data_IF_861915700956
#
_entry.id   IF_861915700956
#
_cell.length_a   1.000
_cell.length_b   1.000
_cell.length_c   1.000
_cell.angle_alpha   90.00
_cell.angle_beta   90.00
_cell.angle_gamma   90.00
#
_symmetry.space_group_name_H-M   'P 1'
#
loop_
_entity.id
_entity.type
_entity.pdbx_description
1 polymer ?
#
# COMPACT_ATOMS: atom_id res chain seq x y z
N UNK A 1 48.29 -22.38 -5.85
CA UNK A 1 47.79 -22.99 -4.84
C UNK A 1 47.27 -21.60 -3.79
N UNK A 2 46.07 -21.01 -3.80
CA UNK A 2 45.43 -20.20 -3.11
C UNK A 2 44.16 -20.16 -3.19
N UNK A 3 43.82 -20.82 -1.61
CA UNK A 3 42.57 -21.39 -1.77
C UNK A 3 41.02 -20.33 -1.84
N UNK A 4 40.22 -20.30 -2.27
CA UNK A 4 39.03 -19.45 -2.15
C UNK A 4 38.47 -19.92 -0.58
N UNK A 5 38.67 -17.97 -0.13
CA UNK A 5 37.83 -18.19 0.77
C UNK A 5 35.74 -17.76 0.55
N UNK A 6 35.41 -18.12 0.85
CA UNK A 6 33.70 -17.72 0.94
C UNK A 6 33.31 -17.57 2.05
N UNK A 7 33.00 -16.38 2.21
CA UNK A 7 32.69 -15.14 3.24
C UNK A 7 30.41 -15.72 2.97
N UNK A 8 30.20 -16.48 3.82
CA UNK A 8 28.99 -16.73 4.39
C UNK A 8 28.50 -16.05 4.99
N UNK A 9 27.75 -15.50 4.69
CA UNK A 9 27.12 -13.82 5.64
C UNK A 9 25.70 -14.41 6.53
N UNK A 10 26.16 -15.24 7.28
CA UNK A 10 25.48 -15.74 8.60
C UNK A 10 24.22 -14.37 8.73
N UNK A 11 23.23 -14.22 7.93
CA UNK A 11 22.03 -13.79 9.08
C UNK A 11 21.41 -13.82 10.38
N UNK A 12 21.86 -13.49 11.07
CA UNK A 12 21.67 -13.07 12.92
C UNK A 12 20.11 -12.93 13.13
N UNK A 13 19.72 -13.90 12.75
CA UNK A 13 17.60 -14.00 13.26
C UNK A 13 18.03 -14.19 14.60
N UNK A 14 17.58 -12.74 15.09
CA UNK A 14 17.40 -12.44 16.60
C UNK A 14 15.83 -13.03 16.69
N UNK A 15 15.90 -14.01 17.42
CA UNK A 15 14.56 -14.32 18.28
C UNK A 15 14.67 -14.11 18.91
N UNK A 16 13.52 -12.42 19.07
CA UNK A 16 13.62 -11.89 20.08
C UNK A 16 11.75 -13.28 20.78
N UNK A 17 12.24 -13.78 21.65
CA UNK A 17 11.12 -14.50 22.42
C UNK A 17 10.56 -13.85 23.61
N UNK A 18 9.58 -13.01 22.97
CA UNK A 18 8.69 -12.43 23.12
C UNK A 18 7.61 -13.90 23.89
N UNK A 19 7.13 -13.76 24.68
CA UNK A 19 5.56 -14.56 25.08
C UNK A 19 4.25 -14.00 24.52
N UNK A 20 4.36 -15.48 23.67
CA UNK A 20 3.05 -15.32 22.76
C UNK A 20 1.56 -15.18 23.83
N UNK A 21 1.04 -14.04 23.82
CA UNK A 21 -0.05 -14.08 24.24
C UNK A 21 -0.70 -14.37 22.76
N UNK A 22 -1.22 -15.39 22.60
CA UNK A 22 -1.87 -15.91 20.85
C UNK A 22 -3.56 -15.12 21.75
N UNK A 23 -3.48 -13.79 21.00
CA UNK A 23 -4.61 -13.15 20.56
C UNK A 23 -4.64 -13.54 19.02
N UNK A 24 -5.81 -14.46 18.88
CA UNK A 24 -6.28 -14.43 17.31
C UNK A 24 -5.81 -13.36 16.47
N UNK A 25 -4.66 -12.44 15.76
CA UNK A 25 -4.63 -11.06 15.23
C UNK A 25 -4.96 -12.18 14.04
N UNK A 26 -6.68 -11.50 13.53
CA UNK A 26 -7.08 -11.50 11.91
C UNK A 26 -6.13 -10.36 11.21
N UNK A 27 -5.59 -10.99 10.51
CA UNK A 27 -4.43 -9.72 9.22
C UNK A 27 -5.29 -8.91 9.22
N UNK A 28 -5.04 -7.42 9.35
CA UNK A 28 -6.29 -6.48 8.69
C UNK A 28 -6.45 -6.93 7.29
N UNK A 29 -7.63 -6.88 7.09
CA UNK A 29 -8.27 -7.19 6.08
C UNK A 29 -8.06 -5.87 4.83
N UNK A 30 -7.29 -6.16 3.97
CA UNK A 30 -6.87 -5.02 3.04
C UNK A 30 -8.32 -4.89 2.21
N UNK A 31 -8.20 -3.59 2.00
CA UNK A 31 -9.79 -2.99 1.12
C UNK A 31 -8.63 -3.07 0.14
N UNK A 32 -9.64 -3.98 -1.32
CA UNK A 32 -9.51 -3.46 -2.80
C UNK A 32 -9.88 -2.99 -3.39
N UNK A 33 -9.62 -2.08 -4.14
CA UNK A 33 -10.14 -1.34 -5.02
C UNK A 33 -9.62 -1.00 -6.95
N UNK A 34 -10.44 -1.68 -7.57
CA UNK A 34 -10.70 -2.31 -8.87
C UNK A 34 -10.73 -0.81 -9.51
N UNK A 35 -9.25 -0.18 -10.25
CA UNK A 35 -9.53 0.68 -11.15
C UNK A 35 -10.15 0.64 -12.33
N UNK A 36 -10.08 -1.31 -12.49
CA UNK A 36 -10.40 -1.97 -14.33
C UNK A 36 -11.73 -1.25 -14.31
N UNK A 37 -12.50 -2.11 -13.07
CA UNK A 37 -14.14 -2.64 -12.99
C UNK A 37 -14.80 -1.29 -12.86
N UNK A 38 -14.20 -0.03 -12.03
CA UNK A 38 -14.45 1.18 -12.02
C UNK A 38 -14.44 2.17 -13.34
N UNK A 39 -13.64 2.00 -13.76
CA UNK A 39 -13.59 2.83 -14.98
C UNK A 39 -14.05 2.18 -16.67
N UNK A 40 -13.98 1.05 -16.40
CA UNK A 40 -14.61 0.20 -17.58
C UNK A 40 -15.80 0.56 -18.01
N UNK A 41 -17.23 0.40 -16.95
CA UNK A 41 -18.59 1.20 -17.39
C UNK A 41 -18.56 2.71 -17.71
N UNK A 42 -18.00 3.48 -17.57
CA UNK A 42 -17.90 4.82 -17.89
C UNK A 42 -17.35 5.36 -19.12
N UNK A 43 -16.51 4.14 -19.65
CA UNK A 43 -15.94 4.41 -20.85
C UNK A 43 -16.84 4.14 -22.16
N UNK A 44 -17.45 4.81 -22.32
CA UNK A 44 -18.57 4.64 -23.96
C UNK A 44 -17.67 4.34 -24.66
N UNK A 45 -18.20 3.06 -25.49
CA UNK A 45 -17.54 2.98 -27.04
C UNK A 45 -18.29 3.47 -27.74
N UNK A 46 -17.43 4.78 -28.59
CA UNK A 46 -18.05 5.46 -29.87
C UNK A 46 -17.84 3.91 -30.69
N UNK A 47 -18.65 3.87 -31.38
CA UNK A 47 -18.90 3.13 -33.31
C UNK A 47 -18.08 3.91 -34.16
N UNK A 48 -16.82 3.57 -33.86
CA UNK A 48 -16.14 4.19 -35.27
C UNK A 48 -15.31 3.18 -36.25
N UNK A 49 -15.68 3.74 -37.37
CA UNK A 49 -14.61 2.67 -38.22
C UNK A 49 -13.78 1.78 -37.68
N UNK A 50 -14.54 0.15 -37.91
CA UNK A 50 -13.93 -0.98 -37.78
C UNK A 50 -12.08 -0.62 -37.75
N UNK A 51 -11.10 -0.66 -37.16
CA UNK A 51 -10.10 -0.66 -36.85
C UNK A 51 -9.01 0.83 -36.98
N UNK A 52 -9.55 1.62 -36.67
CA UNK A 52 -9.04 2.87 -36.66
C UNK A 52 -8.96 3.92 -35.32
N UNK A 53 -9.94 2.97 -34.55
CA UNK A 53 -10.04 3.91 -32.92
C UNK A 53 -9.98 3.41 -31.97
N UNK A 54 -9.54 4.14 -30.87
CA UNK A 54 -9.34 3.71 -29.55
C UNK A 54 -10.13 4.23 -28.21
N UNK A 55 -11.00 4.41 -27.88
CA UNK A 55 -11.78 4.65 -27.02
C UNK A 55 -11.32 4.89 -25.42
N UNK A 56 -11.49 6.08 -25.16
CA UNK A 56 -10.22 6.27 -23.81
C UNK A 56 -11.20 6.85 -22.91
N UNK A 57 -10.90 6.77 -21.57
CA UNK A 57 -11.55 7.63 -20.27
C UNK A 57 -10.49 8.08 -19.70
N UNK A 58 -10.98 9.22 -20.09
CA UNK A 58 -9.66 10.23 -18.81
C UNK A 58 -10.22 9.75 -17.25
N UNK A 59 -9.06 9.64 -16.42
CA UNK A 59 -9.49 8.89 -15.11
C UNK A 59 -9.61 10.30 -14.14
N UNK A 60 -10.98 11.26 -14.43
CA UNK A 60 -10.56 12.74 -13.33
C UNK A 60 -11.95 12.15 -12.28
N UNK A 61 -12.75 11.00 -12.53
CA UNK A 61 -13.93 10.83 -11.22
C UNK A 61 -12.71 10.45 -10.35
N UNK A 62 -13.14 10.51 -8.83
CA UNK A 62 -12.02 10.01 -8.19
C UNK A 62 -13.42 8.69 -7.37
N UNK A 63 -12.45 7.63 -7.13
CA UNK A 63 -12.80 5.87 -6.84
C UNK A 63 -13.33 6.21 -5.04
N UNK A 64 -14.67 6.04 -4.65
CA UNK A 64 -14.65 6.18 -3.50
C UNK A 64 -14.96 4.68 -3.20
N UNK A 65 -14.43 4.02 -1.79
CA UNK A 65 -15.05 2.41 -1.48
C UNK A 65 -14.42 2.69 -0.20
N UNK A 66 -15.63 2.72 0.72
CA UNK A 66 -15.35 2.12 2.12
C UNK A 66 -14.24 2.78 3.29
N UNK A 67 -14.67 3.70 2.52
CA UNK A 67 -13.44 4.67 3.50
C UNK A 67 -12.50 5.34 2.93
N UNK A 68 -12.32 4.58 2.08
CA UNK A 68 -10.65 4.96 1.15
C UNK A 68 -11.68 5.96 -0.16
N UNK A 69 -10.72 7.06 -0.54
CA UNK A 69 -10.76 7.84 -1.76
C UNK A 69 -9.47 8.04 -2.41
N UNK A 70 -9.67 7.53 -3.97
CA UNK A 70 -8.19 7.33 -4.75
C UNK A 70 -8.71 8.06 -5.64
N UNK A 71 -7.31 8.85 -6.10
CA UNK A 71 -8.00 10.13 -7.12
C UNK A 71 -6.80 10.34 -7.92
N UNK A 72 -6.76 10.59 -9.22
CA UNK A 72 -5.48 10.45 -10.24
C UNK A 72 -5.39 12.21 -10.93
N UNK A 73 -4.67 12.92 -10.80
CA UNK A 73 -4.38 14.11 -11.61
C UNK A 73 -2.92 14.08 -12.47
N UNK A 74 -3.19 14.65 -13.83
CA UNK A 74 -2.82 14.61 -15.01
C UNK A 74 -1.29 15.62 -14.62
N UNK A 75 -1.59 16.45 -13.49
CA UNK A 75 -0.32 17.47 -13.52
C UNK A 75 1.12 17.48 -14.62
N UNK A 76 1.98 17.06 -14.19
CA UNK A 76 3.18 17.26 -15.52
C UNK A 76 3.26 15.83 -16.04
N UNK A 77 2.03 14.81 -16.09
CA UNK A 77 2.83 13.97 -17.13
C UNK A 77 2.34 14.19 -18.59
N UNK A 78 2.99 13.23 -19.46
CA UNK A 78 3.24 13.54 -20.92
C UNK A 78 2.04 12.91 -21.48
N UNK A 79 0.82 12.53 -20.95
CA UNK A 79 -0.49 12.09 -20.71
C UNK A 79 -1.26 12.69 -19.76
N UNK A 80 -2.35 12.32 -20.08
CA UNK A 80 -3.72 12.58 -19.02
C UNK A 80 -3.58 10.73 -18.54
N UNK A 81 -4.11 10.44 -17.25
CA UNK A 81 -4.21 8.93 -16.47
C UNK A 81 -5.44 8.43 -17.64
N UNK A 82 -5.28 7.28 -17.99
CA UNK A 82 -6.71 7.16 -18.83
C UNK A 82 -6.96 5.26 -18.13
N UNK A 83 -7.81 5.53 -18.78
CA UNK A 83 -8.51 4.04 -18.79
C UNK A 83 -8.39 3.92 -20.72
N UNK A 84 -8.56 2.74 -21.23
CA UNK A 84 -8.63 2.66 -22.64
C UNK A 84 -9.17 1.20 -23.28
N UNK A 85 -10.06 1.10 -24.38
CA UNK A 85 -10.48 0.55 -24.71
C UNK A 85 -10.18 0.34 -26.16
N UNK A 86 -9.37 -0.44 -26.75
CA UNK A 86 -8.80 -0.37 -28.25
C UNK A 86 -9.33 -1.38 -28.90
N UNK A 87 -9.38 -1.26 -30.34
CA UNK A 87 -9.58 -1.86 -31.39
C UNK A 87 -8.38 -3.32 -31.43
N UNK A 88 -9.02 -4.05 -31.39
CA UNK A 88 -7.67 -5.37 -31.48
C UNK A 88 -7.83 -6.31 -32.82
N UNK A 89 -6.73 -5.92 -33.46
CA UNK A 89 -7.01 -6.50 -35.31
C UNK A 89 -7.19 -7.90 -35.42
N UNK A 90 -6.17 -8.62 -34.38
CA UNK A 90 -6.28 -10.29 -34.36
C UNK A 90 -7.65 -10.87 -34.12
N UNK A 91 -8.74 -10.18 -33.36
CA UNK A 91 -9.77 -10.55 -32.40
C UNK A 91 -10.89 -10.16 -33.73
N UNK A 92 -10.88 -8.23 -34.29
CA UNK A 92 -11.75 -7.95 -34.91
C UNK A 92 -12.63 -7.44 -33.73
N UNK A 93 -12.19 -7.27 -32.88
CA UNK A 93 -12.79 -6.55 -32.09
C UNK A 93 -12.59 -5.19 -31.22
N UNK A 94 -13.46 -4.93 -29.99
CA UNK A 94 -13.05 -3.64 -29.00
C UNK A 94 -12.97 -4.55 -27.61
N UNK A 95 -11.44 -4.50 -27.33
CA UNK A 95 -10.98 -5.31 -26.09
C UNK A 95 -10.22 -3.82 -25.05
N UNK A 96 -11.13 -4.35 -24.03
CA UNK A 96 -10.65 -3.58 -22.82
C UNK A 96 -9.24 -3.76 -22.28
N UNK A 97 -8.82 -2.75 -21.75
CA UNK A 97 -7.92 -2.89 -21.39
C UNK A 97 -7.56 -3.25 -19.84
N UNK A 98 -6.68 -4.07 -18.93
CA UNK A 98 -6.74 -4.94 -18.09
C UNK A 98 -6.25 -3.76 -16.93
N UNK A 99 -5.94 -2.58 -17.67
CA UNK A 99 -4.94 -1.24 -16.42
C UNK A 99 -5.74 -0.14 -16.77
N UNK A 100 -4.87 0.63 -16.04
CA UNK A 100 -5.01 2.23 -16.11
C UNK A 100 -3.60 2.60 -16.17
N UNK A 101 -3.62 4.07 -17.26
CA UNK A 101 -2.20 4.40 -17.43
C UNK A 101 -1.96 5.61 -16.96
N UNK A 102 -1.05 5.76 -16.77
CA UNK A 102 -0.39 6.75 -15.35
C UNK A 102 0.60 7.03 -16.41
N UNK A 103 1.39 8.54 -16.64
CA UNK A 103 2.64 8.55 -17.24
C UNK A 103 3.29 9.52 -16.34
N UNK A 104 4.58 8.85 -16.54
CA UNK A 104 5.69 10.22 -15.87
C UNK A 104 5.93 11.27 -16.84
N UNK A 105 6.88 12.42 -16.55
CA UNK A 105 7.00 13.84 -16.83
C UNK A 105 7.31 13.42 -18.43
N UNK A 106 7.49 14.80 -18.82
CA UNK A 106 7.05 15.32 -20.45
C UNK A 106 9.12 14.85 -20.92
N UNK A 107 8.92 13.82 -21.70
CA UNK A 107 10.14 13.58 -21.87
C UNK A 107 11.28 14.77 -22.81
N UNK A 108 11.15 15.52 -23.73
CA UNK A 108 11.32 16.72 -24.69
C UNK A 108 10.41 17.97 -24.71
N UNK A 109 11.22 18.94 -25.08
CA UNK A 109 10.56 20.49 -24.97
C UNK A 109 10.70 21.24 -23.73
N UNK A 110 10.40 22.13 -24.04
CA UNK A 110 10.77 23.62 -23.22
C UNK A 110 10.09 23.18 -21.46
N UNK A 111 8.67 22.11 -21.43
CA UNK A 111 8.28 21.62 -20.70
C UNK A 111 8.74 20.33 -19.81
N UNK A 112 9.85 19.57 -20.56
CA UNK A 112 10.48 18.48 -19.85
C UNK A 112 11.03 18.72 -18.40
N UNK A 113 10.28 17.52 -17.88
CA UNK A 113 10.04 17.18 -16.34
C UNK A 113 10.37 16.07 -16.21
N UNK A 114 10.51 15.32 -14.78
CA UNK A 114 10.89 14.33 -14.75
C UNK A 114 9.18 13.90 -13.96
N UNK A 115 8.57 14.77 -13.13
CA UNK A 115 7.54 14.08 -12.14
C UNK A 115 6.24 14.51 -13.25
N UNK A 116 5.23 13.59 -13.07
CA UNK A 116 4.29 13.04 -14.09
C UNK A 116 3.18 12.98 -13.42
N UNK A 117 2.23 12.08 -13.69
CA UNK A 117 1.06 12.21 -13.04
C UNK A 117 0.89 11.64 -11.69
N UNK A 118 -0.07 12.26 -10.81
CA UNK A 118 0.13 11.47 -9.32
C UNK A 118 -1.47 10.87 -9.50
N UNK A 119 -0.97 10.21 -8.05
CA UNK A 119 -2.43 8.78 -8.00
C UNK A 119 -2.24 9.25 -6.13
N UNK A 120 -3.32 9.72 -5.82
CA UNK A 120 -3.55 10.01 -4.51
C UNK A 120 -4.55 9.00 -3.14
N UNK A 121 -3.91 8.57 -2.66
CA UNK A 121 -5.12 7.68 -1.94
C UNK A 121 -5.23 8.41 -0.39
N UNK A 122 -6.85 8.67 0.32
CA UNK A 122 -7.00 9.21 1.07
C UNK A 122 -7.87 8.07 1.97
N UNK A 123 -7.93 8.23 3.43
CA UNK A 123 -8.87 7.94 3.87
C UNK A 123 -9.24 8.23 5.34
N UNK A 124 -9.84 7.72 6.00
CA UNK A 124 -10.42 8.41 7.19
C UNK A 124 -9.73 7.77 8.34
N UNK A 125 -9.14 6.74 7.62
CA UNK A 125 -7.75 5.64 9.19
C UNK A 125 -6.60 6.07 8.88
N UNK A 126 -5.67 5.54 9.47
CA UNK A 126 -4.50 5.87 9.07
C UNK A 126 -4.05 4.58 8.09
N UNK A 127 -3.46 4.89 6.80
CA UNK A 127 -2.80 4.09 5.89
C UNK A 127 -1.72 3.35 6.66
N UNK A 128 -1.55 1.98 6.39
CA UNK A 128 -0.34 1.22 7.17
C UNK A 128 0.05 0.57 5.90
N UNK A 129 -0.23 -0.13 4.54
CA UNK A 129 0.06 -0.32 3.63
C UNK A 129 -0.61 0.02 2.63
N UNK A 130 0.07 0.02 1.02
CA UNK A 130 -0.76 0.20 -0.12
C UNK A 130 -0.05 -0.83 -1.11
N UNK A 131 -0.87 -1.98 -1.39
CA UNK A 131 0.18 -2.90 -2.59
C UNK A 131 -0.82 -2.46 -3.73
N UNK A 132 0.07 -2.55 -4.66
CA UNK A 132 -0.33 -1.85 -6.00
C UNK A 132 -0.25 -3.12 -6.91
N UNK A 133 -1.19 -3.66 -7.77
CA UNK A 133 -0.25 -4.83 -8.99
C UNK A 133 -0.61 -4.25 -10.57
N UNK A 134 0.89 -4.18 -10.80
CA UNK A 134 0.97 -3.79 -12.25
C UNK A 134 0.67 -5.10 -13.19
N UNK A 135 -0.11 -4.24 -14.61
CA UNK A 135 -0.29 -5.51 -15.70
C UNK A 135 0.81 -5.73 -16.34
N UNK A 136 1.49 -5.15 -16.65
CA UNK A 136 2.72 -5.22 -17.22
C UNK A 136 3.94 -4.04 -17.10
N UNK A 137 5.10 -4.28 -17.97
CA UNK A 137 6.17 -3.32 -17.59
C UNK A 137 6.78 -2.61 -18.92
N UNK A 138 5.78 -2.50 -19.93
CA UNK A 138 6.24 -2.06 -21.14
C UNK A 138 6.61 -0.33 -20.86
N UNK A 139 7.64 0.23 -21.64
CA UNK A 139 7.89 1.57 -21.47
C UNK A 139 8.10 1.79 -19.55
N UNK A 140 8.90 1.41 -18.93
CA UNK A 140 8.54 1.71 -17.24
C UNK A 140 8.64 2.80 -17.03
N UNK A 141 7.92 3.38 -16.23
CA UNK A 141 8.14 4.73 -15.35
C UNK A 141 8.35 4.18 -13.69
N UNK A 142 9.32 4.60 -12.91
CA UNK A 142 9.40 4.96 -11.63
C UNK A 142 8.22 5.11 -10.94
N UNK A 143 8.26 4.89 -9.54
CA UNK A 143 6.96 5.59 -8.90
C UNK A 143 7.74 5.76 -7.42
N UNK A 144 6.81 6.95 -6.75
CA UNK A 144 7.67 7.83 -5.53
C UNK A 144 6.70 7.99 -4.97
N UNK A 145 6.87 8.15 -3.85
CA UNK A 145 6.02 8.59 -2.60
C UNK A 145 6.09 9.81 -2.04
N UNK A 146 5.36 10.28 -1.27
CA UNK A 146 5.59 12.06 -0.76
C UNK A 146 5.98 11.65 0.49
N UNK A 147 5.57 9.88 1.35
CA UNK A 147 6.02 9.65 2.46
C UNK A 147 6.25 8.06 2.71
N UNK A 148 7.19 7.60 3.77
CA UNK A 148 6.75 6.12 3.92
C UNK A 148 7.67 5.42 2.87
N UNK A 149 7.99 4.28 2.95
CA UNK A 149 8.44 3.16 2.38
C UNK A 149 8.23 2.69 0.75
N UNK A 150 8.82 2.99 -0.42
CA UNK A 150 8.11 2.18 -1.23
C UNK A 150 9.19 0.61 -1.85
N UNK A 151 8.61 -0.31 -1.50
CA UNK A 151 9.48 -1.46 -2.34
C UNK A 151 8.69 -2.07 -3.93
N UNK A 152 9.99 -2.47 -4.53
CA UNK A 152 9.41 -2.93 -5.47
C UNK A 152 9.19 -4.10 -5.47
N UNK A 153 8.16 -4.86 -5.96
CA UNK A 153 7.86 -6.60 -5.58
C UNK A 153 7.48 -6.98 -7.02
N UNK A 154 6.86 -8.36 -6.78
CA UNK A 154 6.30 -9.56 -8.18
C UNK A 154 6.88 -9.51 -9.50
N UNK A 155 8.37 -9.81 -8.78
CA UNK A 155 9.26 -10.84 -9.92
C UNK A 155 8.97 -11.97 -9.81
N UNK A 156 9.19 -12.26 -11.39
CA UNK A 156 9.00 -13.69 -11.74
C UNK A 156 9.88 -14.18 -13.14
N UNK A 157 11.34 -14.70 -12.80
CA UNK A 157 12.21 -14.93 -13.56
C UNK A 157 11.90 -16.52 -14.28
N UNK A 158 10.51 -16.91 -14.19
CA UNK A 158 10.12 -18.05 -14.65
C UNK A 158 8.51 -17.66 -15.85
N UNK A 159 8.64 -16.51 -15.20
CA UNK A 159 7.54 -16.22 -16.34
C UNK A 159 8.62 -15.89 -18.05
N UNK A 160 7.55 -15.93 -19.26
CA UNK A 160 8.05 -15.84 -20.09
C UNK A 160 6.98 -14.73 -21.33
N UNK A 161 7.39 -13.52 -21.69
CA UNK A 161 8.55 -12.77 -20.82
C UNK A 161 8.67 -13.02 -19.44
N UNK A 162 10.18 -13.08 -18.91
CA UNK A 162 10.55 -12.51 -17.70
C UNK A 162 9.83 -11.26 -17.20
N UNK A 163 9.17 -11.37 -15.89
CA UNK A 163 8.33 -10.36 -15.02
C UNK A 163 9.77 -9.41 -13.99
N UNK A 164 9.90 -8.01 -14.46
CA UNK A 164 10.34 -8.04 -13.40
C UNK A 164 9.60 -7.32 -12.36
N UNK A 165 10.40 -6.63 -10.47
CA UNK A 165 9.53 -6.42 -9.96
C UNK A 165 9.02 -5.36 -9.88
N UNK A 166 7.51 -4.85 -10.55
CA UNK A 166 6.98 -3.72 -11.03
C UNK A 166 5.31 -3.02 -10.04
N UNK A 167 5.68 -4.29 -9.13
CA UNK A 167 4.09 -4.37 -8.47
C UNK A 167 5.10 -3.16 -6.88
N UNK A 168 4.49 -2.19 -6.89
CA UNK A 168 5.08 -0.87 -5.62
C UNK A 168 3.83 -1.88 -4.51
N UNK A 169 4.98 -1.84 -3.77
CA UNK A 169 4.50 -1.88 -2.16
C UNK A 169 4.86 -0.69 -1.29
N UNK A 170 3.75 0.04 -0.77
CA UNK A 170 4.17 0.95 0.21
C UNK A 170 3.99 0.73 1.55
N UNK A 171 4.51 0.90 2.26
CA UNK A 171 4.18 0.97 3.85
C UNK A 171 4.63 2.11 4.62
N UNK A 172 4.42 2.54 6.08
CA UNK A 172 3.88 3.62 6.72
C UNK A 172 5.48 3.58 7.39
N UNK A 173 6.26 3.66 7.03
CA UNK A 173 7.63 3.48 7.95
C UNK A 173 8.87 4.51 6.96
N UNK A 174 9.05 5.68 7.56
CA UNK A 174 10.48 6.60 7.33
C UNK A 174 11.64 5.57 7.16
N UNK A 175 12.44 6.75 6.46
CA UNK A 175 13.93 5.73 6.14
C UNK A 175 14.70 5.18 7.51
N UNK A 176 14.27 5.56 9.01
CA UNK A 176 14.82 4.64 9.99
C UNK A 176 13.98 3.48 10.64
N UNK A 177 12.60 2.92 9.83
CA UNK A 177 11.98 2.21 9.91
C UNK A 177 11.15 2.65 11.23
N UNK A 178 11.33 3.84 11.74
CA UNK A 178 9.87 3.89 12.47
C UNK A 178 8.67 4.26 11.76
N UNK A 179 7.60 3.75 12.25
CA UNK A 179 6.26 4.03 11.79
C UNK A 179 5.57 5.76 12.05
N UNK A 180 4.91 5.99 11.08
CA UNK A 180 4.57 7.60 10.31
C UNK A 180 2.99 7.07 10.54
N UNK A 181 2.06 7.75 10.97
CA UNK A 181 0.75 8.08 10.87
C UNK A 181 0.41 9.17 9.98
N UNK A 182 -0.16 8.54 9.01
CA UNK A 182 -0.51 8.83 7.31
C UNK A 182 -2.50 8.68 7.47
N UNK A 183 -3.17 9.58 6.92
CA UNK A 183 -4.62 9.27 6.00
C UNK A 183 -4.56 9.31 4.68
N UNK A 184 -3.40 9.97 4.02
CA UNK A 184 -3.00 10.69 2.43
C UNK A 184 -1.60 9.91 2.19
N UNK A 185 -1.57 9.43 1.16
CA UNK A 185 -0.51 8.83 0.72
C UNK A 185 -0.53 9.65 -1.07
N UNK A 186 0.34 10.23 -1.36
CA UNK A 186 0.66 10.83 -2.77
C UNK A 186 1.70 10.42 -3.06
N UNK A 187 1.39 9.25 -4.01
CA UNK A 187 2.17 8.85 -5.33
C UNK A 187 2.28 9.89 -6.71
N UNK A 188 3.54 10.14 -7.10
CA UNK A 188 4.03 10.33 -8.03
C UNK A 188 4.43 9.59 -9.38
N UNK A 189 4.45 9.35 -10.17
CA UNK A 189 4.27 8.79 -11.38
C UNK A 189 6.16 9.55 -12.02
N UNK A 190 6.76 8.92 -12.15
CA UNK A 190 8.45 9.73 -12.27
C UNK A 190 9.28 8.97 -13.16
N UNK A 191 9.48 9.67 -14.71
CA UNK A 191 10.37 9.49 -15.27
C UNK A 191 12.18 9.62 -15.34
N UNK A 192 12.65 8.33 -15.51
CA UNK A 192 13.82 7.90 -14.95
C UNK A 192 14.70 9.54 -15.75
N UNK A 193 15.49 9.19 -15.19
CA UNK A 193 16.74 10.72 -15.39
C UNK A 193 17.48 10.06 -16.70
N UNK A 194 17.44 11.08 -17.85
CA UNK A 194 17.84 10.24 -19.09
C UNK A 194 17.10 9.72 -20.29
N UNK A 195 16.60 9.43 -19.79
CA UNK A 195 15.23 8.92 -20.73
C UNK A 195 14.60 9.89 -21.60
N UNK A 196 15.08 9.78 -22.89
CA UNK A 196 14.39 10.32 -23.94
C UNK A 196 13.23 9.94 -24.42
N UNK A 197 12.37 8.97 -23.67
CA UNK A 197 10.98 8.39 -24.04
C UNK A 197 9.99 8.86 -22.99
N UNK A 198 8.84 8.91 -23.69
CA UNK A 198 7.97 9.11 -22.72
C UNK A 198 7.41 7.63 -21.62
N UNK A 199 7.71 7.70 -20.91
CA UNK A 199 7.65 6.71 -19.79
C UNK A 199 6.17 6.30 -18.94
N UNK A 200 5.73 5.32 -18.73
CA UNK A 200 4.36 4.94 -18.03
C UNK A 200 4.31 3.76 -17.01
N UNK A 201 3.45 3.58 -15.94
CA UNK A 201 3.31 2.39 -15.66
C UNK A 201 1.43 2.52 -15.67
N UNK A 202 0.99 1.06 -15.88
CA UNK A 202 -0.04 0.16 -15.96
C UNK A 202 0.02 -0.19 -14.77
N UNK A 203 -1.51 -0.08 -14.18
CA UNK A 203 -2.08 -0.60 -12.31
C UNK A 203 -3.29 -1.13 -12.86
N UNK A 204 -3.59 -2.53 -12.18
CA UNK A 204 -5.17 -2.91 -12.33
C UNK A 204 -5.89 -2.71 -11.32
N UNK A 205 -5.08 -2.76 -9.96
CA UNK A 205 -6.15 -2.44 -9.13
C UNK A 205 -4.91 -2.40 -7.67
N UNK A 206 -5.25 -1.15 -6.56
CA UNK A 206 -4.92 -1.65 -5.35
C UNK A 206 -5.55 -2.26 -4.21
N UNK A 207 -4.49 -2.73 -3.19
CA UNK A 207 -5.12 -3.29 -2.05
C UNK A 207 -4.71 -2.28 -0.54
N UNK A 208 -5.27 -1.72 -0.16
CA UNK A 208 -5.00 -0.53 0.94
C UNK A 208 -5.32 -1.54 2.48
N UNK A 209 -4.65 -1.27 3.36
CA UNK A 209 -4.92 -1.61 4.76
C UNK A 209 -4.97 -0.88 5.69
N UNK A 210 -5.68 -0.51 6.53
CA UNK A 210 -5.46 0.66 7.39
C UNK A 210 -5.67 0.36 8.96
N UNK A 211 -5.56 1.16 9.78
CA UNK A 211 -5.81 1.14 10.87
C UNK A 211 -5.95 2.22 11.49
N UNK A 212 -7.18 1.90 12.23
CA UNK A 212 -7.53 2.87 13.59
C UNK A 212 -6.52 3.63 14.18
N UNK A 213 -6.12 5.04 14.31
CA UNK A 213 -4.56 5.75 14.77
C UNK A 213 -4.50 4.96 16.05
N UNK A 214 -2.95 4.73 16.05
CA UNK A 214 -2.75 4.23 17.52
C UNK A 214 -3.20 5.43 18.45
N UNK A 215 -4.29 4.35 19.25
CA UNK A 215 -4.36 5.41 20.44
C UNK A 215 -2.88 6.10 21.10
N UNK A 216 -2.35 7.08 21.23
CA UNK A 216 -1.15 7.39 22.73
C UNK A 216 -1.96 7.65 23.53
N UNK A 217 -1.75 6.05 23.92
CA UNK A 217 -2.27 5.94 25.50
C UNK A 217 -2.50 4.56 25.78
N UNK A 218 -2.19 3.93 26.61
CA UNK A 218 -2.78 2.91 27.04
C UNK A 218 -4.60 2.76 26.85
N UNK A 219 -5.05 2.69 26.16
CA UNK A 219 -6.60 2.63 25.93
C UNK A 219 -6.77 1.06 24.82
N UNK A 220 -5.80 0.40 25.25
CA UNK A 220 -6.40 -1.64 25.17
C UNK A 220 -5.54 -2.25 26.31
N UNK A 221 -6.04 -2.26 27.22
CA UNK A 221 -6.60 -2.83 28.17
C UNK A 221 -7.28 -2.87 28.23
N UNK A 222 -8.44 -3.69 26.99
CA UNK A 222 -9.01 -4.48 27.90
C UNK A 222 -8.64 -5.11 29.04
N UNK A 223 -9.24 -4.81 30.50
CA UNK A 223 -9.23 -5.08 31.23
C UNK A 223 -9.91 -6.57 30.98
N UNK A 224 -8.64 -7.44 31.36
CA UNK A 224 -9.17 -8.84 31.29
C UNK A 224 -10.08 -9.45 32.36
N UNK A 225 -11.31 -9.25 32.24
CA UNK A 225 -12.66 -9.31 32.42
C UNK A 225 -12.12 -9.65 34.18
N UNK A 226 -12.06 -9.02 35.06
CA UNK A 226 -11.11 -8.61 36.18
C UNK A 226 -11.86 -9.92 37.15
N UNK A 227 -11.17 -10.66 37.38
CA UNK A 227 -11.04 -12.56 37.97
C UNK A 227 -11.22 -11.73 39.26
N UNK A 228 -12.59 -11.91 39.49
CA UNK A 228 -13.32 -11.72 41.20
C UNK A 228 -12.30 -12.38 42.04
N UNK A 229 -11.63 -12.03 42.99
CA UNK A 229 -11.64 -12.29 44.32
C UNK A 229 -9.67 -12.37 44.11
N UNK A 230 -9.21 -12.01 42.93
CA UNK A 230 -7.37 -11.83 42.87
C UNK A 230 -7.35 -10.53 43.59
N UNK A 231 -6.18 -10.57 44.54
CA UNK A 231 -5.72 -9.18 45.06
C UNK A 231 -4.44 -8.94 44.47
N UNK A 232 -3.81 -7.98 44.50
CA UNK A 232 -2.34 -7.31 44.13
C UNK A 232 -1.83 -6.22 45.16
N UNK A 233 -0.42 -6.39 45.82
CA UNK A 233 -0.31 -5.24 46.53
C UNK A 233 0.16 -3.98 45.46
N UNK A 234 0.76 -3.18 46.13
CA UNK A 234 0.81 -1.93 45.49
C UNK A 234 2.12 -1.96 44.06
N UNK A 235 2.97 -2.88 44.14
CA UNK A 235 4.40 -3.47 43.57
C UNK A 235 3.44 -4.51 42.36
N UNK A 236 2.19 -4.37 42.46
CA UNK A 236 1.50 -5.38 40.97
C UNK A 236 2.12 -6.83 40.84
N UNK A 237 2.29 -7.10 42.49
CA UNK A 237 2.08 -8.37 42.70
C UNK A 237 0.93 -9.13 43.02
N UNK A 238 0.61 -10.42 43.06
CA UNK A 238 -0.40 -10.99 43.54
C UNK A 238 -0.54 -11.67 44.57
N UNK A 239 -1.31 -11.17 45.43
CA UNK A 239 -1.36 -11.74 47.24
C UNK A 239 -2.52 -12.36 47.36
N UNK A 240 -1.97 -13.12 48.48
CA UNK A 240 -3.10 -14.01 49.23
C UNK A 240 -4.14 -13.36 49.59
N UNK A 241 -5.11 -13.69 50.31
CA UNK A 241 -6.53 -13.24 51.17
C UNK A 241 -5.68 -12.88 52.68
N UNK A 242 -4.46 -13.28 52.70
CA UNK A 242 -3.81 -13.31 54.31
C UNK A 242 -3.22 -11.77 54.74
N UNK A 243 -2.89 -11.25 53.27
CA UNK A 243 -1.45 -10.61 53.14
C UNK A 243 -2.65 -9.33 53.95
N UNK A 244 -1.59 -8.41 54.69
CA UNK A 244 -1.95 -6.99 55.46
C UNK A 244 -1.41 -6.34 54.60
N UNK A 245 -1.58 -5.29 54.50
CA UNK A 245 -1.37 -3.97 53.86
C UNK A 245 -2.66 -3.29 52.87
N UNK A 246 -1.79 -2.11 51.84
CA UNK A 246 -2.81 -1.90 51.04
C UNK A 246 -2.81 -2.64 49.40
N UNK A 247 -3.97 -3.24 49.61
CA UNK A 247 -4.19 -4.05 47.76
C UNK A 247 -5.03 -3.56 47.07
N UNK A 248 -5.31 -3.90 45.79
CA UNK A 248 -5.93 -3.46 44.67
C UNK A 248 -7.01 -4.91 44.84
N UNK A 249 -8.20 -4.90 44.31
CA UNK A 249 -8.73 -6.09 43.93
C UNK A 249 -10.17 -5.47 43.57
N UNK A 250 -10.40 -6.19 42.36
CA UNK A 250 -11.49 -5.62 41.31
C UNK A 250 -11.35 -3.95 40.96
N UNK A 251 -10.02 -3.57 40.70
CA UNK A 251 -9.58 -2.06 40.73
C UNK A 251 -10.31 -1.38 41.91
N UNK A 252 -10.27 -1.72 42.83
CA UNK A 252 -10.53 -0.66 44.24
C UNK A 252 -9.43 -1.14 45.22
N UNK A 253 -9.06 -0.25 45.65
CA UNK A 253 -7.98 -0.09 46.94
C UNK A 253 -8.20 -0.16 48.16
N UNK A 254 -7.78 -1.01 48.66
CA UNK A 254 -8.42 -1.26 49.87
C UNK A 254 -7.30 -1.52 51.10
N UNK A 255 -7.14 -1.57 52.40
CA UNK A 255 -6.40 -1.33 53.41
C UNK A 255 -7.07 -3.10 53.83
N UNK A 256 -6.15 -3.97 53.85
CA UNK A 256 -6.27 -5.42 54.63
C UNK A 256 -5.98 -5.14 56.05
N UNK A 257 -6.45 -5.53 56.98
CA UNK A 257 -5.82 -5.09 58.48
C UNK A 257 -5.65 -6.82 59.44
#
# INVERSE_FOLDING_TARGET
MIKNLRSIFMVALMAVSGSMFAQGTTEPKGEVIDFVNFYKPLTEVKEVEAGKDKTFYIATKAIEQNGIKVTFDKLNGSGAPTYTIAWDKKQSEYVAHNFIRLYGGLATGDKACLDGNTMVFESDKNITKISIAASNAKDWATIKADCGKIEMTGADPNAKPERPAIDPVWTNVNEKGESIETKKVVFTIYREEGSTKNQAVRYAKATVFTADGAATGINNITAAKAQNGVRYNLAGQRVGKDFKGIVIENGKKMIVK
#
